data_IF_119360762639
#
_entry.id   IF_119360762639
#
_cell.length_a   1.000
_cell.length_b   1.000
_cell.length_c   1.000
_cell.angle_alpha   90.00
_cell.angle_beta   90.00
_cell.angle_gamma   90.00
#
_symmetry.space_group_name_H-M   'P 1'
#
loop_
_entity.id
_entity.type
_entity.pdbx_description
1 polymer ?
#
# COMPACT_ATOMS: atom_id res chain seq x y z
N UNK A 1 5.72 1.59 -14.58
CA UNK A 1 4.16 1.38 -13.69
C UNK A 1 5.12 0.94 -12.26
N UNK A 2 4.48 1.18 -11.27
CA UNK A 2 4.55 0.52 -10.19
C UNK A 2 4.01 -0.90 -9.80
N UNK A 3 4.25 -1.75 -9.21
CA UNK A 3 3.02 -3.03 -8.78
C UNK A 3 3.20 -3.23 -7.11
N UNK A 4 2.01 -2.91 -6.73
CA UNK A 4 2.45 -2.31 -5.22
C UNK A 4 1.17 -3.68 -4.84
N UNK A 5 1.77 -4.50 -3.74
CA UNK A 5 1.10 -5.64 -3.39
C UNK A 5 -0.15 -5.19 -2.28
N UNK A 6 -1.61 -5.24 -2.52
CA UNK A 6 -2.34 -4.88 -1.19
C UNK A 6 -2.21 -5.50 -0.12
N UNK A 7 -1.89 -4.64 1.05
CA UNK A 7 -1.22 -5.39 2.42
C UNK A 7 -0.64 -6.32 2.76
N UNK A 8 0.27 -6.50 1.39
CA UNK A 8 0.87 -7.65 0.73
C UNK A 8 0.87 -8.97 0.77
N UNK A 9 -0.86 -8.65 0.26
CA UNK A 9 -1.19 -9.70 -0.54
C UNK A 9 -0.92 -10.28 -2.10
N UNK A 10 -0.75 -11.82 -2.33
CA UNK A 10 0.28 -11.90 -3.61
C UNK A 10 -0.99 -12.98 -4.48
N UNK A 11 -2.02 -13.40 -4.21
CA UNK A 11 -3.13 -14.23 -4.64
C UNK A 11 -3.98 -13.97 -4.05
N UNK A 12 -4.79 -12.81 -3.77
CA UNK A 12 -5.85 -12.62 -2.95
C UNK A 12 -6.20 -12.50 -1.72
N UNK A 13 -7.44 -11.67 -1.11
CA UNK A 13 -6.59 -11.12 0.30
C UNK A 13 -6.59 -11.82 1.17
N UNK A 14 -6.00 -12.21 2.30
CA UNK A 14 -5.84 -13.20 3.39
C UNK A 14 -5.58 -12.43 4.88
N UNK A 15 -6.47 -12.63 5.46
CA UNK A 15 -6.53 -12.53 7.02
C UNK A 15 -5.46 -12.67 7.72
N UNK A 16 -4.79 -13.83 7.39
CA UNK A 16 -3.85 -14.48 8.37
C UNK A 16 -2.39 -14.20 7.81
N UNK A 17 -1.99 -13.62 6.72
CA UNK A 17 -0.84 -13.44 6.14
C UNK A 17 -0.96 -11.98 6.03
N UNK A 18 -1.81 -11.06 5.59
CA UNK A 18 -1.77 -9.62 5.06
C UNK A 18 -1.25 -9.02 6.23
N UNK A 19 -0.48 -7.73 6.25
CA UNK A 19 0.09 -7.11 7.10
C UNK A 19 1.15 -7.38 7.97
N UNK A 20 1.96 -8.79 7.51
CA UNK A 20 2.65 -9.31 8.59
C UNK A 20 4.06 -9.36 8.00
N UNK A 21 5.07 -8.96 8.79
CA UNK A 21 6.71 -8.77 8.10
C UNK A 21 7.11 -9.57 7.59
N UNK A 22 6.70 -10.93 7.73
CA UNK A 22 7.26 -12.31 6.48
C UNK A 22 6.55 -11.91 5.09
N UNK A 23 5.37 -11.58 5.45
CA UNK A 23 4.44 -11.98 3.83
C UNK A 23 5.54 -10.08 2.98
N UNK A 24 5.21 -9.36 4.02
CA UNK A 24 5.94 -8.17 3.09
C UNK A 24 6.94 -8.08 2.75
N UNK A 25 8.08 -8.71 3.26
CA UNK A 25 9.63 -9.10 3.38
C UNK A 25 9.40 -10.23 1.93
N UNK A 26 8.86 -10.96 2.28
CA UNK A 26 8.37 -12.04 0.76
C UNK A 26 8.13 -11.48 -0.73
N UNK A 27 6.74 -10.31 -0.48
CA UNK A 27 6.41 -9.71 -1.94
C UNK A 27 8.02 -8.45 -2.25
N UNK A 28 8.42 -7.83 -0.97
CA UNK A 28 9.63 -6.96 -1.72
C UNK A 28 10.67 -8.38 -2.19
N UNK A 29 10.78 -9.47 -1.83
CA UNK A 29 11.94 -10.04 -2.77
C UNK A 29 11.20 -10.72 -3.84
N UNK A 30 10.24 -10.73 -4.05
CA UNK A 30 9.37 -10.95 -5.71
C UNK A 30 9.43 -9.69 -6.89
N UNK A 31 9.88 -9.01 -6.05
CA UNK A 31 9.94 -7.37 -6.60
C UNK A 31 8.66 -6.55 -6.46
N UNK A 32 7.70 -6.56 -5.87
CA UNK A 32 6.84 -6.12 -5.44
C UNK A 32 7.11 -4.28 -4.44
N UNK A 33 6.68 -3.70 -4.79
CA UNK A 33 6.11 -2.56 -3.69
C UNK A 33 5.00 -3.33 -2.89
N UNK A 34 4.76 -2.47 -1.85
CA UNK A 34 4.23 -2.92 -0.93
C UNK A 34 3.48 -1.73 -0.15
N UNK A 35 1.84 -2.19 -0.23
CA UNK A 35 0.94 -1.13 0.48
C UNK A 35 0.90 -1.65 1.89
N UNK A 36 0.62 -1.34 3.13
CA UNK A 36 1.09 -1.43 4.74
C UNK A 36 0.31 -0.44 5.57
N UNK A 37 -0.43 -1.22 6.53
CA UNK A 37 -1.30 -0.49 7.45
C UNK A 37 -0.60 0.06 8.51
N UNK A 38 -0.47 0.90 8.74
CA UNK A 38 0.44 1.16 10.46
C UNK A 38 -0.62 2.51 11.62
N UNK A 39 -0.38 1.81 12.40
CA UNK A 39 -1.20 2.45 13.72
C UNK A 39 0.21 2.77 14.72
N UNK A 40 -0.10 3.62 15.24
CA UNK A 40 0.89 4.37 16.70
C UNK A 40 0.14 4.59 17.66
N UNK A 41 0.46 3.67 18.09
CA UNK A 41 0.21 3.56 20.08
C UNK A 41 0.73 3.33 21.16
N UNK A 42 0.91 4.78 21.68
CA UNK A 42 1.74 4.84 22.73
C UNK A 42 3.42 4.69 22.31
N UNK A 43 3.19 5.38 21.43
CA UNK A 43 4.88 5.33 20.72
C UNK A 43 4.87 4.62 19.91
N UNK A 44 4.23 3.27 20.38
CA UNK A 44 4.86 1.72 19.54
C UNK A 44 3.48 1.73 17.63
N UNK A 45 4.82 1.12 16.88
CA UNK A 45 4.22 0.66 15.59
C UNK A 45 3.27 -0.58 15.72
N UNK A 46 2.16 -0.72 15.18
CA UNK A 46 1.52 -1.82 14.52
C UNK A 46 1.24 -1.83 13.28
N UNK A 47 1.32 -2.89 12.92
CA UNK A 47 0.97 -3.59 11.33
C UNK A 47 -0.74 -3.81 11.38
N UNK A 48 -1.54 -3.85 10.64
CA UNK A 48 -2.96 -4.54 10.34
C UNK A 48 -3.62 -3.37 10.21
N UNK A 49 -4.72 -4.13 9.36
CA UNK A 49 -6.00 -3.47 8.73
C UNK A 49 -7.03 -2.45 9.41
N UNK A 50 -7.67 -3.87 9.93
CA UNK A 50 -9.37 -3.29 10.78
C UNK A 50 -8.45 -3.24 12.55
N UNK A 51 -7.39 -4.04 13.04
CA UNK A 51 -6.70 -4.10 14.36
C UNK A 51 -5.42 -4.04 14.02
N UNK A 52 -4.71 -3.47 14.70
CA UNK A 52 -3.51 -3.60 15.57
C UNK A 52 -3.02 -4.91 16.27
N UNK A 53 -2.64 -6.14 15.11
CA UNK A 53 -2.09 -6.95 14.74
C UNK A 53 -0.61 -7.59 15.09
N UNK A 54 -0.14 -7.11 14.95
CA UNK A 54 1.84 -7.13 14.76
C UNK A 54 2.48 -5.85 15.43
N UNK A 55 2.94 -5.69 16.38
CA UNK A 55 3.90 -4.62 16.74
C UNK A 55 5.52 -5.05 15.87
N UNK A 56 5.78 -3.90 15.30
CA UNK A 56 7.30 -4.00 14.90
C UNK A 56 8.28 -2.39 15.53
N UNK A 57 9.64 -3.00 15.25
CA UNK A 57 10.49 -1.78 15.47
C UNK A 57 10.57 -0.84 13.99
N UNK A 58 10.65 0.25 14.64
CA UNK A 58 11.68 1.24 13.74
C UNK A 58 12.51 0.91 12.44
N UNK A 59 13.36 0.13 12.86
CA UNK A 59 13.87 -0.81 12.09
C UNK A 59 13.43 -1.27 10.33
N UNK A 60 12.62 -2.19 11.08
CA UNK A 60 11.62 -2.50 10.06
C UNK A 60 11.27 -1.52 8.82
N UNK A 61 10.32 -0.27 9.43
CA UNK A 61 10.11 0.40 8.90
C UNK A 61 11.50 1.19 7.49
N UNK A 62 12.45 1.19 8.54
CA UNK A 62 13.61 1.84 7.82
C UNK A 62 14.22 0.91 6.82
N UNK A 63 13.98 -0.48 6.70
CA UNK A 63 14.57 -1.30 6.22
C UNK A 63 14.17 -1.68 4.70
N UNK A 64 12.29 -1.18 5.03
CA UNK A 64 11.30 -1.35 3.98
C UNK A 64 10.54 0.00 3.06
N UNK A 65 11.10 0.94 3.57
CA UNK A 65 10.86 2.22 3.58
C UNK A 65 11.06 2.87 1.99
N UNK A 66 11.62 2.11 0.97
CA UNK A 66 11.68 2.56 -0.85
C UNK A 66 10.82 1.57 -1.17
N UNK A 67 10.41 0.70 -0.96
CA UNK A 67 9.40 -0.29 -1.38
C UNK A 67 7.65 0.15 -0.53
N UNK A 68 7.66 0.69 0.77
CA UNK A 68 6.74 0.65 1.14
C UNK A 68 5.47 1.83 0.83
N UNK A 69 4.60 1.51 0.67
CA UNK A 69 3.18 2.72 0.92
C UNK A 69 2.48 2.62 2.15
N UNK A 70 2.42 3.71 3.08
CA UNK A 70 2.31 3.66 4.12
C UNK A 70 0.75 4.40 4.24
N UNK A 71 -0.42 3.39 4.74
CA UNK A 71 -1.54 3.72 4.99
C UNK A 71 -1.12 4.07 6.92
N UNK A 72 -1.65 5.37 6.98
CA UNK A 72 -1.79 5.60 8.56
C UNK A 72 -3.25 5.33 8.87
N UNK A 73 -3.34 4.45 9.59
CA UNK A 73 -4.40 4.27 10.56
C UNK A 73 -5.16 4.96 11.93
N UNK A 74 -4.69 5.86 12.26
CA UNK A 74 -4.84 7.25 13.19
C UNK A 74 -3.76 8.11 12.97
N UNK A 75 -4.37 9.43 13.53
CA UNK A 75 -3.73 10.37 13.57
C UNK A 75 -2.57 10.33 14.12
N UNK A 76 -2.35 9.47 14.99
CA UNK A 76 -0.28 9.60 15.73
C UNK A 76 0.31 8.98 14.88
N UNK A 77 -0.07 7.88 13.80
CA UNK A 77 0.66 7.76 12.59
C UNK A 77 1.10 8.59 11.62
N UNK A 78 0.19 9.19 11.31
CA UNK A 78 0.30 10.41 10.38
C UNK A 78 1.12 11.52 11.10
N UNK A 79 1.16 12.04 12.30
CA UNK A 79 2.17 13.04 13.16
C UNK A 79 3.10 12.67 13.41
N UNK A 80 4.03 11.09 13.40
CA UNK A 80 4.65 10.47 13.09
C UNK A 80 5.59 10.45 11.77
N UNK A 81 4.83 10.31 10.68
CA UNK A 81 5.81 9.88 9.57
C UNK A 81 6.01 11.47 9.08
N UNK A 82 4.70 12.37 9.84
CA UNK A 82 4.82 14.09 9.11
C UNK A 82 6.02 14.85 9.38
N UNK A 83 6.54 13.84 10.87
CA UNK A 83 7.46 14.46 11.51
C UNK A 83 9.20 13.88 11.30
N UNK A 84 8.71 12.89 11.08
CA UNK A 84 10.66 11.79 10.30
C UNK A 84 10.99 12.69 9.61
N UNK A 85 12.57 12.44 9.93
CA UNK A 85 13.84 13.06 9.23
C UNK A 85 13.84 12.09 8.32
N UNK A 86 13.58 10.96 8.50
CA UNK A 86 13.24 9.86 7.09
C UNK A 86 12.41 10.22 5.87
N UNK A 87 12.53 10.09 4.66
CA UNK A 87 11.01 10.25 3.97
C UNK A 87 10.60 8.98 3.74
N UNK A 88 9.61 8.74 4.40
CA UNK A 88 8.47 7.52 4.29
C UNK A 88 7.61 8.36 3.13
N UNK A 89 7.02 7.39 2.07
CA UNK A 89 5.99 7.32 1.50
C UNK A 89 4.84 7.07 2.48
N UNK A 90 3.65 7.72 2.84
CA UNK A 90 2.95 7.75 3.72
C UNK A 90 1.35 8.27 3.29
N UNK A 91 0.04 8.04 3.58
CA UNK A 91 -1.27 8.79 3.56
C UNK A 91 -1.79 8.38 4.37
N UNK A 92 -2.99 9.06 4.50
CA UNK A 92 -4.45 8.76 5.74
C UNK A 92 -5.57 8.83 3.95
N UNK A 93 -6.56 7.87 3.92
CA UNK A 93 -7.33 7.57 3.19
C UNK A 93 -8.88 7.16 3.88
N UNK A 94 -9.74 6.95 3.68
CA UNK A 94 -10.67 5.93 4.16
C UNK A 94 -11.64 6.18 2.43
N UNK A 95 -12.58 6.27 1.94
CA UNK A 95 -13.39 6.16 1.21
C UNK A 95 -13.35 7.68 0.24
N UNK A 96 -12.46 8.69 0.06
CA UNK A 96 -11.72 9.68 -0.36
C UNK A 96 -11.38 9.07 -1.75
N UNK A 97 -12.36 9.93 -3.03
CA UNK A 97 -12.15 9.76 -3.94
C UNK A 97 -10.51 9.54 -4.70
N UNK A 98 -9.91 10.82 -3.93
CA UNK A 98 -8.30 10.96 -4.33
C UNK A 98 -7.49 11.27 -3.14
N UNK A 99 -6.86 10.59 -2.47
CA UNK A 99 -5.65 11.21 -1.24
C UNK A 99 -4.41 11.31 -2.52
N UNK A 100 -3.40 12.59 -1.73
CA UNK A 100 -2.06 12.62 -2.09
C UNK A 100 -1.32 12.04 -1.11
N UNK A 101 -0.14 11.13 -1.08
CA UNK A 101 0.84 10.59 -0.80
C UNK A 101 1.70 11.61 -0.38
N UNK A 102 2.57 11.45 0.88
CA UNK A 102 3.84 12.13 0.92
C UNK A 102 5.10 12.60 -0.10
N UNK A 103 5.32 11.51 -1.11
CA UNK A 103 6.20 11.72 -2.05
C UNK A 103 5.03 12.10 -3.26
N UNK A 104 3.96 12.78 -3.32
CA UNK A 104 3.27 13.42 -4.38
C UNK A 104 2.55 12.40 -5.40
N UNK A 105 2.71 10.92 -5.10
CA UNK A 105 1.23 10.49 -6.14
C UNK A 105 -0.19 10.50 -5.57
N UNK A 106 -0.52 10.20 -6.91
CA UNK A 106 -2.35 10.54 -6.26
C UNK A 106 -2.59 8.47 -5.84
N UNK A 107 -2.96 8.64 -5.11
CA UNK A 107 -4.32 7.38 -4.35
C UNK A 107 -5.54 7.54 -4.94
N UNK A 108 -5.68 6.60 -6.07
CA UNK A 108 -6.92 6.87 -6.51
C UNK A 108 -8.00 5.11 -6.31
N UNK A 109 -8.89 6.34 -5.60
CA UNK A 109 -10.75 4.97 -5.28
C UNK A 109 -10.78 4.31 -6.25
N UNK A 110 -11.01 3.27 -6.15
CA UNK A 110 -11.20 2.18 -7.41
C UNK A 110 -12.97 2.65 -8.07
N UNK A 111 -12.40 2.78 -8.99
CA UNK A 111 -13.30 3.16 -10.33
C UNK A 111 -13.14 4.44 -10.68
N UNK A 112 -11.97 5.48 -10.09
CA UNK A 112 -11.95 6.63 -10.46
C UNK A 112 -11.27 6.99 -11.96
N UNK A 113 -11.66 7.88 -12.31
CA UNK A 113 -10.89 8.33 -13.23
C UNK A 113 -9.10 8.60 -13.38
N UNK A 114 -8.56 7.88 -13.91
CA UNK A 114 -6.70 8.03 -13.76
C UNK A 114 -6.41 9.28 -14.64
N UNK A 115 -5.21 9.38 -14.06
CA UNK A 115 -4.22 10.66 -14.39
C UNK A 115 -2.67 9.82 -14.35
N UNK A 116 -1.64 10.10 -15.24
CA UNK A 116 -0.47 9.61 -15.21
C UNK A 116 0.38 9.41 -13.99
N UNK A 117 0.25 10.29 -12.91
CA UNK A 117 0.60 10.00 -11.81
C UNK A 117 -0.23 9.03 -10.63
N UNK A 118 -1.12 8.65 -10.80
CA UNK A 118 -2.19 7.84 -10.18
C UNK A 118 -1.78 6.91 -9.93
N UNK A 119 -1.59 6.33 -8.45
CA UNK A 119 -1.82 4.83 -8.46
C UNK A 119 -3.77 4.12 -8.39
N UNK A 120 -3.91 3.15 -8.99
CA UNK A 120 -5.11 2.72 -9.33
C UNK A 120 -5.00 1.44 -8.35
N UNK A 121 -5.87 1.89 -7.28
CA UNK A 121 -6.44 0.65 -6.15
C UNK A 121 -7.45 -0.24 -6.46
N UNK A 122 -7.12 -1.53 -6.56
CA UNK A 122 -7.95 -2.63 -6.58
C UNK A 122 -8.63 -2.55 -7.69
N UNK A 123 -8.08 -2.77 -8.84
CA UNK A 123 -8.67 -2.88 -10.13
C UNK A 123 -9.99 -4.10 -9.92
N UNK A 124 -9.22 -4.91 -9.47
CA UNK A 124 -10.12 -6.36 -9.17
C UNK A 124 -11.68 -6.11 -8.74
N UNK A 125 -12.39 -5.08 -8.14
CA UNK A 125 -13.23 -4.78 -7.74
C UNK A 125 -14.02 -4.22 -8.63
N UNK A 126 -13.99 -3.54 -9.42
CA UNK A 126 -14.82 -3.42 -10.68
C UNK A 126 -14.68 -3.59 -11.89
N UNK A 127 -13.77 -4.58 -12.35
CA UNK A 127 -13.48 -5.53 -13.69
C UNK A 127 -13.22 -7.32 -13.62
N UNK A 128 -13.47 -8.21 -14.39
CA UNK A 128 -13.45 -9.34 -14.86
C UNK A 128 -12.08 -9.29 -14.68
N UNK A 129 -11.20 -10.64 -14.57
CA UNK A 129 -9.34 -10.79 -14.36
C UNK A 129 -9.03 -10.47 -15.78
N UNK A 130 -10.03 -11.14 -16.77
CA UNK A 130 -9.95 -11.13 -18.50
C UNK A 130 -9.48 -9.57 -18.69
N UNK A 131 -9.63 -8.91 -17.97
CA UNK A 131 -9.61 -7.08 -18.17
C UNK A 131 -8.43 -6.44 -17.77
N UNK A 132 -7.52 -7.73 -17.25
CA UNK A 132 -6.42 -7.03 -16.46
C UNK A 132 -5.07 -6.75 -17.15
N UNK A 133 -4.92 -6.61 -18.71
CA UNK A 133 -3.90 -6.90 -19.67
C UNK A 133 -4.27 -4.97 -20.35
N UNK A 134 -5.80 -4.54 -19.70
CA UNK A 134 -5.68 -3.06 -20.42
C UNK A 134 -5.34 -2.50 -19.24
N UNK A 135 -4.86 -2.61 -18.04
CA UNK A 135 -4.53 -2.03 -16.84
C UNK A 135 -2.77 -1.90 -16.93
N UNK A 136 -2.24 -2.75 -17.75
CA UNK A 136 -0.70 -2.85 -18.20
C UNK A 136 -0.83 -1.68 -18.98
N UNK A 137 -1.43 -1.11 -20.05
CA UNK A 137 -1.32 0.01 -21.27
C UNK A 137 -1.46 0.82 -20.86
N UNK A 138 -2.62 0.98 -19.79
CA UNK A 138 -2.63 2.37 -18.74
C UNK A 138 -1.49 3.33 -18.48
N UNK A 139 -1.61 4.71 -19.07
CA UNK A 139 -0.24 5.66 -18.87
C UNK A 139 -0.58 5.60 -17.31
N UNK A 140 -0.37 4.94 -16.11
CA UNK A 140 -0.12 5.76 -14.75
C UNK A 140 0.83 5.02 -14.18
N UNK A 141 1.19 5.71 -12.95
CA UNK A 141 2.14 5.62 -11.77
C UNK A 141 2.15 4.21 -11.48
N UNK A 142 1.21 3.68 -11.15
CA UNK A 142 1.33 2.12 -10.40
C UNK A 142 -0.07 1.97 -10.12
N UNK A 143 -0.09 0.08 -9.65
CA UNK A 143 -1.54 -0.42 -9.37
C UNK A 143 -1.01 -0.93 -8.20
N UNK A 144 -2.17 -0.64 -7.36
CA UNK A 144 -2.23 -1.65 -5.77
C UNK A 144 -3.49 -2.55 -6.00
N UNK A 145 -2.48 -3.80 -5.66
CA UNK A 145 -3.75 -5.36 -5.99
C UNK A 145 -3.40 -5.93 -4.96
N UNK A 146 -4.51 -6.99 -4.33
CA UNK A 146 -4.34 -8.43 -3.61
C UNK A 146 -3.82 -9.33 -4.45
N UNK A 147 -3.65 -9.21 -6.19
CA UNK A 147 -3.24 -10.29 -7.31
C UNK A 147 -1.97 -9.61 -8.07
N UNK A 148 -1.30 -9.24 -7.06
CA UNK A 148 0.38 -8.43 -8.05
C UNK A 148 1.26 -9.83 -9.26
N UNK A 149 0.99 -10.58 -8.88
CA UNK A 149 1.56 -11.91 -10.62
C UNK A 149 0.70 -11.69 -11.46
N UNK A 150 -0.82 -11.47 -11.32
CA UNK A 150 -1.50 -10.96 -12.54
C UNK A 150 -1.06 -9.52 -13.32
N UNK A 151 -0.34 -9.05 -12.87
CA UNK A 151 0.29 -7.50 -13.93
C UNK A 151 2.35 -8.03 -14.14
N UNK A 152 2.54 -8.86 -13.66
CA UNK A 152 4.41 -9.42 -14.20
C UNK A 152 4.22 -10.32 -15.31
#
# INVERSE_FOLDING_TARGET
MKIIAHRANINGPSSKNENTTYQIEKCIKLGYDVEIDIRVIKGKFYLGHDKATQIIDKTILNNIKEHSWIHCKNLEAIAFFSNASTKFNYFWHENDSYTLTSKGYIWAYPGQKLSTNCICVMPELNNSHSEFSYFRELNIAGICTDFPNLFT
#
